data_IF_137363303375
#
_entry.id   IF_137363303375
#
_cell.length_a   1.000
_cell.length_b   1.000
_cell.length_c   1.000
_cell.angle_alpha   90.00
_cell.angle_beta   90.00
_cell.angle_gamma   90.00
#
_symmetry.space_group_name_H-M   'P 1'
#
loop_
_entity.id
_entity.type
_entity.pdbx_description
1 polymer ?
#
# COMPACT_ATOMS: atom_id res chain seq x y z
N UNK A 1 2.79 10.73 -12.58
CA UNK A 1 1.24 10.42 -12.72
C UNK A 1 1.28 10.04 -11.01
N UNK A 2 0.62 10.60 -9.83
CA UNK A 2 0.72 10.72 -8.84
C UNK A 2 -1.45 10.10 -8.28
N UNK A 3 -1.30 8.94 -8.36
CA UNK A 3 -2.37 8.52 -8.46
C UNK A 3 -2.84 7.37 -6.94
N UNK A 4 -3.84 7.74 -6.73
CA UNK A 4 -4.25 6.76 -5.58
C UNK A 4 -5.84 6.08 -5.68
N UNK A 5 -5.60 4.66 -5.20
CA UNK A 5 -7.06 3.92 -5.76
C UNK A 5 -8.11 4.20 -4.28
N UNK A 6 -9.02 4.39 -5.07
CA UNK A 6 -10.40 4.79 -4.06
C UNK A 6 -11.11 3.84 -3.82
N UNK A 7 -11.64 2.96 -4.69
CA UNK A 7 -12.81 2.31 -5.18
C UNK A 7 -12.42 1.40 -5.89
N UNK A 8 -12.89 -0.22 -5.53
CA UNK A 8 -12.98 -1.29 -6.63
C UNK A 8 -14.02 -1.82 -6.45
N UNK A 9 -14.66 -1.67 -8.16
CA UNK A 9 -16.23 -2.38 -8.10
C UNK A 9 -16.07 -3.57 -9.09
N UNK A 10 -17.19 -4.56 -9.29
CA UNK A 10 -16.41 -5.59 -10.45
C UNK A 10 -16.23 -5.35 -11.35
N UNK A 11 -16.53 -4.73 -12.19
CA UNK A 11 -16.42 -3.67 -13.71
C UNK A 11 -15.51 -2.23 -14.31
N UNK A 12 -15.19 -2.29 -12.36
CA UNK A 12 -14.00 -0.65 -12.47
C UNK A 12 -13.61 -0.57 -11.35
N UNK A 13 -12.19 0.08 -11.41
CA UNK A 13 -11.69 0.83 -10.86
C UNK A 13 -11.93 2.30 -10.37
N UNK A 14 -11.59 3.09 -9.58
CA UNK A 14 -11.91 4.18 -9.20
C UNK A 14 -10.11 5.10 -8.83
N UNK A 15 -9.93 5.70 -9.30
CA UNK A 15 -8.26 6.79 -8.82
C UNK A 15 -8.24 8.13 -8.88
N UNK A 16 -8.21 8.36 -7.74
CA UNK A 16 -7.76 9.95 -7.27
C UNK A 16 -6.28 10.83 -7.86
N UNK A 17 -6.95 11.53 -8.61
CA UNK A 17 -5.78 12.42 -8.80
C UNK A 17 -4.79 12.98 -7.68
N UNK A 18 -4.04 14.14 -8.67
CA UNK A 18 -3.60 15.16 -7.38
C UNK A 18 -4.50 16.59 -8.04
N UNK A 19 -5.38 16.39 -8.85
CA UNK A 19 -6.39 17.54 -8.64
C UNK A 19 -7.19 17.31 -7.84
N UNK A 20 -7.65 18.31 -6.81
CA UNK A 20 -8.74 18.13 -6.20
C UNK A 20 -10.02 17.94 -6.55
N UNK A 21 -10.99 16.92 -6.03
CA UNK A 21 -12.23 16.52 -6.58
C UNK A 21 -12.00 15.67 -7.66
N UNK A 22 -11.04 15.56 -8.88
CA UNK A 22 -10.84 14.67 -10.05
C UNK A 22 -11.11 13.27 -9.90
N UNK A 23 -11.77 12.34 -10.21
CA UNK A 23 -12.21 10.90 -10.20
C UNK A 23 -12.02 10.37 -11.53
N UNK A 24 -11.31 9.56 -11.73
CA UNK A 24 -10.32 8.86 -12.94
C UNK A 24 -11.35 7.59 -13.14
N UNK A 25 -12.16 6.93 -13.34
CA UNK A 25 -12.91 5.77 -13.85
C UNK A 25 -12.89 5.07 -14.60
N UNK A 26 -12.51 3.60 -14.68
CA UNK A 26 -10.96 2.92 -15.67
C UNK A 26 -12.27 1.72 -15.51
N UNK A 27 -12.47 1.00 -16.55
CA UNK A 27 -13.09 -0.36 -16.87
C UNK A 27 -12.07 -1.28 -16.52
N UNK A 28 -12.20 -2.14 -15.85
CA UNK A 28 -11.70 -3.42 -15.47
C UNK A 28 -12.71 -4.73 -15.31
N UNK A 29 -11.98 -5.70 -16.01
CA UNK A 29 -12.02 -7.31 -15.68
C UNK A 29 -11.48 -7.75 -14.57
N UNK A 30 -10.23 -7.33 -14.42
CA UNK A 30 -9.55 -7.81 -13.19
C UNK A 30 -8.60 -7.14 -12.65
N UNK A 31 -8.08 -6.75 -11.44
CA UNK A 31 -7.46 -6.18 -11.00
C UNK A 31 -6.30 -7.20 -9.90
N UNK A 32 -4.76 -6.32 -10.25
CA UNK A 32 -3.64 -7.00 -9.62
C UNK A 32 -3.15 -6.38 -8.67
N UNK A 33 -3.57 -6.72 -7.42
CA UNK A 33 -2.94 -5.56 -6.54
C UNK A 33 -1.40 -5.90 -5.69
N UNK A 34 -0.39 -5.85 -6.35
CA UNK A 34 0.53 -6.18 -5.67
C UNK A 34 1.71 -5.09 -4.74
N UNK A 35 0.88 -4.92 -3.70
CA UNK A 35 1.27 -4.02 -2.24
C UNK A 35 2.27 -4.38 -1.37
N UNK A 36 2.82 -6.00 -2.05
CA UNK A 36 3.54 -6.68 -1.03
C UNK A 36 2.38 -7.66 0.06
N UNK A 37 3.64 -7.79 1.20
CA UNK A 37 2.11 -8.40 2.48
C UNK A 37 3.26 -8.16 3.61
N UNK A 38 2.28 -7.84 4.25
CA UNK A 38 2.68 -7.73 6.23
C UNK A 38 3.18 -9.04 7.12
N UNK A 39 3.92 -8.79 7.58
CA UNK A 39 4.76 -9.16 8.57
C UNK A 39 3.68 -9.66 9.76
N UNK A 40 3.32 -10.86 10.08
CA UNK A 40 2.52 -11.69 10.56
C UNK A 40 3.20 -11.06 12.34
N UNK A 41 3.09 -9.67 12.49
CA UNK A 41 3.78 -8.91 13.83
C UNK A 41 3.62 -9.86 15.07
N UNK A 42 1.71 -9.85 15.04
CA UNK A 42 0.74 -10.74 16.18
C UNK A 42 1.58 -12.30 16.50
N UNK A 43 1.82 -12.45 15.52
CA UNK A 43 2.55 -13.91 15.51
C UNK A 43 4.12 -13.77 16.66
N UNK A 44 4.69 -13.00 15.85
CA UNK A 44 5.94 -13.35 16.52
C UNK A 44 6.00 -12.35 17.97
N UNK A 45 5.16 -11.47 17.81
CA UNK A 45 5.05 -11.07 19.62
C UNK A 45 4.45 -12.09 20.59
N UNK A 46 3.79 -12.84 19.97
CA UNK A 46 3.19 -14.12 21.19
C UNK A 46 4.60 -15.26 20.72
N UNK A 47 5.28 -15.13 20.13
CA UNK A 47 5.90 -16.15 20.30
C UNK A 47 7.49 -15.55 20.82
N UNK A 48 7.13 -14.06 21.63
CA UNK A 48 8.15 -13.61 22.74
C UNK A 48 9.32 -12.80 21.98
N UNK A 49 9.14 -12.32 20.93
CA UNK A 49 9.80 -11.27 19.49
C UNK A 49 9.50 -10.12 19.80
N UNK A 50 10.26 -9.38 20.62
CA UNK A 50 9.89 -7.86 20.62
C UNK A 50 10.14 -7.31 18.96
N UNK A 51 8.97 -6.22 18.89
CA UNK A 51 8.95 -5.78 17.34
C UNK A 51 9.19 -4.40 17.27
N UNK A 52 10.12 -3.92 16.88
CA UNK A 52 10.14 -1.96 16.58
C UNK A 52 9.53 -1.65 15.50
N UNK A 53 8.73 -0.99 15.33
CA UNK A 53 8.72 0.32 14.44
C UNK A 53 9.56 1.14 14.11
N UNK A 54 10.33 1.21 13.20
CA UNK A 54 11.56 2.24 12.40
C UNK A 54 11.07 3.05 11.68
N UNK A 55 10.85 4.47 11.81
CA UNK A 55 10.49 5.09 10.95
C UNK A 55 11.95 6.06 10.54
N UNK A 56 12.47 6.26 9.50
CA UNK A 56 12.92 6.94 8.69
C UNK A 56 14.61 7.12 9.30
N UNK A 57 15.53 5.99 9.63
CA UNK A 57 16.69 5.46 9.69
C UNK A 57 17.30 5.35 8.57
N UNK A 58 18.45 6.28 8.16
CA UNK A 58 19.13 5.89 7.33
C UNK A 58 19.91 4.88 7.28
N UNK A 59 19.55 3.64 6.86
CA UNK A 59 20.36 2.35 6.66
C UNK A 59 22.05 2.69 6.65
N UNK A 60 22.70 2.92 7.58
CA UNK A 60 24.33 2.95 7.04
C UNK A 60 25.01 3.12 5.48
N UNK A 61 25.17 4.30 5.12
CA UNK A 61 26.19 4.53 3.80
C UNK A 61 27.42 3.45 4.05
N UNK A 62 27.63 2.54 3.22
CA UNK A 62 29.13 1.89 3.16
C UNK A 62 29.89 2.91 2.10
N UNK A 63 30.88 3.14 3.02
CA UNK A 63 31.74 4.36 1.78
C UNK A 63 32.89 3.47 0.83
#
# INVERSE_FOLDING_TARGET
>A
FNTNVTKIEDDKVYLSTDVEGEILEIPNDLVYIFIGGELPTRFLEKAGVQITKRFGYTVKKYR
#
